data_IF_181019434359
#
_entry.id   IF_181019434359
#
_cell.length_a   1.000
_cell.length_b   1.000
_cell.length_c   1.000
_cell.angle_alpha   90.00
_cell.angle_beta   90.00
_cell.angle_gamma   90.00
#
_symmetry.space_group_name_H-M   'P 1'
#
loop_
_entity.id
_entity.type
_entity.pdbx_description
1 polymer ?
#
# COMPACT_ATOMS: atom_id res chain seq x y z
N UNK A 1 6.85 25.93 -3.52
CA UNK A 1 7.99 25.39 -3.00
C UNK A 1 8.63 23.73 -3.05
N UNK A 2 8.98 23.14 -3.45
CA UNK A 2 8.65 21.99 -3.02
C UNK A 2 8.98 20.94 -1.93
N UNK A 3 8.61 20.49 -1.48
CA UNK A 3 8.61 19.57 0.22
C UNK A 3 9.98 18.57 -0.08
N UNK A 4 11.02 19.21 0.00
CA UNK A 4 12.33 17.81 0.62
C UNK A 4 11.82 17.31 1.48
N UNK A 5 12.32 15.61 1.17
CA UNK A 5 12.78 14.51 1.94
C UNK A 5 13.70 15.27 2.88
N UNK A 6 13.13 14.81 4.34
CA UNK A 6 14.40 15.05 5.60
C UNK A 6 15.73 15.21 5.12
N UNK A 7 15.90 13.63 4.96
CA UNK A 7 17.28 12.97 4.51
C UNK A 7 17.86 14.30 3.31
N UNK A 8 17.48 14.67 2.30
CA UNK A 8 17.71 15.48 1.80
C UNK A 8 17.71 16.66 2.60
N UNK A 9 17.25 17.05 3.54
CA UNK A 9 17.39 18.36 3.71
C UNK A 9 18.77 18.24 4.90
N UNK A 10 18.75 17.14 5.88
CA UNK A 10 19.87 16.91 6.65
C UNK A 10 21.32 16.95 5.52
N UNK A 11 21.02 16.23 4.29
CA UNK A 11 22.16 16.23 3.07
C UNK A 11 22.77 17.38 2.60
N UNK A 12 21.63 18.49 2.35
CA UNK A 12 21.85 19.70 2.03
C UNK A 12 22.51 20.80 2.91
N UNK A 13 22.28 20.61 4.27
CA UNK A 13 22.76 21.21 5.84
C UNK A 13 23.90 20.98 5.77
N UNK A 14 24.29 19.41 6.04
CA UNK A 14 26.11 19.20 6.09
C UNK A 14 26.62 19.58 4.92
N UNK A 15 26.30 20.10 3.47
CA UNK A 15 27.10 20.32 2.65
C UNK A 15 27.09 22.01 2.93
N UNK A 16 26.43 22.43 2.97
CA UNK A 16 25.70 23.65 3.14
C UNK A 16 27.13 24.51 4.95
N UNK A 17 27.19 23.81 5.69
CA UNK A 17 27.72 24.11 7.02
C UNK A 17 29.34 24.22 6.42
N UNK A 18 29.86 23.03 5.03
CA UNK A 18 31.02 23.31 4.86
C UNK A 18 31.67 24.11 4.07
N UNK A 19 30.45 25.31 3.91
CA UNK A 19 30.72 26.35 3.12
C UNK A 19 30.81 27.55 4.06
N UNK A 20 29.78 27.68 4.99
CA UNK A 20 29.83 28.63 6.08
C UNK A 20 30.14 28.85 7.55
N UNK A 21 30.90 29.06 7.97
CA UNK A 21 31.13 28.89 9.83
C UNK A 21 29.69 29.35 10.18
N UNK A 22 29.10 30.09 9.90
CA UNK A 22 28.01 30.79 10.77
C UNK A 22 26.73 29.87 10.74
N UNK A 23 26.92 29.29 9.53
CA UNK A 23 25.51 28.17 9.63
C UNK A 23 25.87 26.55 10.21
N UNK A 24 27.47 26.38 10.34
CA UNK A 24 28.05 25.63 11.03
C UNK A 24 27.76 25.82 12.85
N UNK A 25 28.36 26.76 13.00
CA UNK A 25 27.93 27.73 14.99
C UNK A 25 26.30 27.29 14.48
N UNK A 26 25.11 27.98 14.18
CA UNK A 26 23.73 27.96 14.04
C UNK A 26 23.27 26.53 14.58
N UNK A 27 24.01 25.15 13.55
CA UNK A 27 23.43 24.01 13.64
C UNK A 27 24.25 22.85 14.55
N UNK A 28 25.46 23.57 15.16
CA UNK A 28 25.52 22.96 16.35
C UNK A 28 25.15 23.84 17.52
N UNK A 29 24.76 25.11 17.72
CA UNK A 29 24.06 25.50 18.67
C UNK A 29 22.54 24.56 19.45
N UNK A 30 22.78 24.55 20.63
CA UNK A 30 21.54 24.13 21.19
C UNK A 30 20.01 23.85 20.78
N UNK A 31 20.15 25.18 20.24
CA UNK A 31 18.59 25.46 18.68
C UNK A 31 17.97 24.61 17.66
N UNK A 32 19.62 24.98 16.68
CA UNK A 32 19.74 23.87 15.89
C UNK A 32 19.51 22.30 15.91
N UNK A 33 20.02 21.73 16.89
CA UNK A 33 20.11 20.61 17.52
C UNK A 33 18.74 20.40 17.77
N UNK A 34 17.93 20.96 18.92
CA UNK A 34 16.46 20.81 18.85
C UNK A 34 15.52 20.67 17.87
N UNK A 35 15.87 21.99 16.58
CA UNK A 35 14.66 21.54 15.88
C UNK A 35 15.29 20.67 14.62
N UNK A 36 16.53 20.04 14.62
CA UNK A 36 16.42 18.72 13.94
C UNK A 36 16.13 17.65 14.42
N UNK A 37 16.00 17.31 15.99
CA UNK A 37 16.05 16.47 16.52
C UNK A 37 14.07 16.32 16.58
N UNK A 38 13.64 17.59 16.89
CA UNK A 38 11.87 17.69 16.86
C UNK A 38 11.82 17.21 15.07
N UNK A 39 12.01 17.65 14.07
CA UNK A 39 12.39 17.23 13.06
C UNK A 39 11.97 15.65 12.89
N UNK A 40 13.55 14.98 13.26
CA UNK A 40 13.77 13.58 13.57
C UNK A 40 12.55 13.10 13.94
N UNK A 41 12.12 13.80 15.14
CA UNK A 41 11.42 12.59 15.99
C UNK A 41 9.67 12.95 15.50
N UNK A 42 9.51 13.64 14.20
CA UNK A 42 8.32 13.88 13.56
C UNK A 42 8.36 12.87 12.08
N UNK A 43 9.78 12.78 11.96
CA UNK A 43 9.90 12.13 10.74
C UNK A 43 10.09 10.68 11.52
N UNK A 44 10.59 10.23 12.53
CA UNK A 44 10.87 8.82 12.79
C UNK A 44 9.01 8.24 13.70
N UNK A 45 8.28 8.58 13.57
CA UNK A 45 7.20 8.18 14.23
C UNK A 45 5.70 7.71 12.99
N UNK A 46 6.61 7.52 12.03
CA UNK A 46 5.88 6.30 11.24
C UNK A 46 6.14 5.45 12.30
N UNK A 47 4.99 4.44 13.23
CA UNK A 47 4.94 3.17 13.78
C UNK A 47 5.73 2.13 12.59
N UNK A 48 7.11 1.72 12.86
CA UNK A 48 6.81 0.31 12.35
C UNK A 48 5.59 -0.58 11.79
N UNK A 49 5.29 -0.25 10.56
CA UNK A 49 4.04 -0.70 9.93
C UNK A 49 4.29 -2.48 10.09
N UNK A 50 3.89 -3.24 10.82
CA UNK A 50 3.71 -4.16 10.64
C UNK A 50 3.64 -4.78 8.86
N UNK A 51 3.82 -6.04 8.70
CA UNK A 51 3.61 -6.81 7.58
C UNK A 51 2.27 -6.35 6.80
N UNK A 52 1.87 -5.99 5.79
CA UNK A 52 0.97 -6.02 5.25
C UNK A 52 -0.35 -6.71 5.31
N UNK A 53 -1.73 -6.80 5.73
CA UNK A 53 -2.54 -7.36 5.95
C UNK A 53 -3.51 -7.70 4.75
N UNK A 54 -4.15 -8.74 4.01
CA UNK A 54 -4.96 -9.22 3.30
C UNK A 54 -5.62 -10.10 3.42
N UNK A 55 -6.92 -10.25 2.76
CA UNK A 55 -7.62 -11.51 2.73
C UNK A 55 -7.11 -12.83 2.74
N UNK A 56 -7.82 -13.87 2.64
CA UNK A 56 -6.95 -15.51 2.24
C UNK A 56 -7.92 -15.32 0.42
N UNK A 57 -8.54 -14.70 0.28
CA UNK A 57 -9.18 -14.60 -1.24
C UNK A 57 -7.66 -13.74 -1.91
N UNK A 58 -7.46 -12.95 -1.61
CA UNK A 58 -6.22 -12.06 -2.09
C UNK A 58 -4.84 -12.17 -2.59
N UNK A 59 -4.66 -13.25 -1.34
CA UNK A 59 -3.42 -13.89 -1.35
C UNK A 59 -3.34 -14.77 -1.93
N UNK A 60 -4.33 -15.79 -1.80
CA UNK A 60 -4.50 -16.86 -2.86
C UNK A 60 -4.86 -16.05 -4.60
N UNK A 61 -4.98 -15.24 -4.64
CA UNK A 61 -4.91 -14.93 -5.92
C UNK A 61 -3.08 -14.16 -6.13
N UNK A 62 -2.73 -13.88 -5.63
CA UNK A 62 -1.29 -13.52 -5.77
C UNK A 62 -0.44 -14.69 -6.13
N UNK A 63 -0.92 -15.74 -5.17
CA UNK A 63 -0.13 -17.30 -5.44
C UNK A 63 -0.60 -17.59 -7.30
N UNK A 64 -1.76 -17.47 -7.18
CA UNK A 64 -1.99 -18.19 -8.35
C UNK A 64 -1.83 -17.16 -9.84
N UNK A 65 -1.63 -16.03 -10.03
CA UNK A 65 -0.76 -15.27 -10.91
C UNK A 65 0.35 -15.13 -11.33
N UNK A 66 1.50 -15.67 -9.78
CA UNK A 66 2.68 -16.14 -9.80
C UNK A 66 2.50 -17.40 -10.77
N UNK A 67 2.01 -18.39 -10.47
CA UNK A 67 1.56 -19.84 -10.34
C UNK A 67 1.56 -19.99 -12.22
N UNK A 68 0.97 -19.08 -12.37
CA UNK A 68 0.20 -18.59 -14.23
C UNK A 68 1.36 -18.07 -14.75
N UNK A 69 2.11 -17.10 -14.06
CA UNK A 69 3.27 -16.46 -15.06
C UNK A 69 4.23 -17.09 -15.14
N UNK A 70 4.65 -18.48 -14.25
CA UNK A 70 5.44 -19.61 -14.66
C UNK A 70 5.23 -20.36 -15.27
N UNK A 71 4.09 -20.60 -15.40
CA UNK A 71 3.28 -21.82 -16.40
C UNK A 71 3.15 -21.69 -17.49
N UNK A 72 3.07 -20.24 -17.95
CA UNK A 72 2.20 -20.02 -19.16
C UNK A 72 2.83 -18.55 -20.00
N UNK A 73 3.15 -17.34 -19.42
CA UNK A 73 3.76 -16.52 -20.13
C UNK A 73 5.52 -16.34 -20.50
N UNK A 74 6.03 -17.60 -19.28
CA UNK A 74 7.44 -17.40 -19.43
C UNK A 74 8.06 -18.50 -20.16
N UNK A 75 7.46 -19.62 -20.22
CA UNK A 75 7.91 -20.45 -21.30
C UNK A 75 7.30 -19.70 -22.52
N UNK A 76 6.14 -19.59 -22.86
CA UNK A 76 5.72 -18.79 -23.98
C UNK A 76 7.00 -17.72 -24.86
N UNK A 77 7.22 -17.21 -24.11
CA UNK A 77 8.08 -15.81 -24.43
C UNK A 77 9.46 -16.63 -24.40
N UNK A 78 9.90 -17.61 -24.09
CA UNK A 78 11.34 -18.25 -24.05
C UNK A 78 11.30 -18.86 -25.65
N UNK A 79 10.41 -19.43 -25.86
CA UNK A 79 10.12 -20.02 -27.21
C UNK A 79 9.85 -19.05 -28.36
N UNK A 80 9.44 -17.54 -27.49
CA UNK A 80 9.88 -16.31 -28.99
C UNK A 80 10.57 -15.95 -29.02
N UNK A 81 11.88 -15.98 -28.06
CA UNK A 81 13.34 -15.43 -28.11
C UNK A 81 14.12 -16.56 -28.62
N UNK A 82 13.82 -17.84 -28.77
CA UNK A 82 14.75 -18.90 -29.58
C UNK A 82 14.34 -18.84 -30.92
N UNK A 83 13.00 -18.57 -31.31
CA UNK A 83 12.19 -18.39 -32.91
C UNK A 83 12.94 -17.25 -33.55
N UNK A 84 12.94 -16.17 -32.83
CA UNK A 84 13.13 -14.47 -32.95
C UNK A 84 14.76 -14.63 -33.62
N UNK A 85 15.64 -15.64 -32.51
CA UNK A 85 17.01 -15.38 -32.78
C UNK A 85 17.41 -16.77 -34.27
N UNK A 86 16.89 -18.02 -34.65
CA UNK A 86 16.53 -18.48 -36.29
C UNK A 86 16.75 -17.47 -36.74
N UNK A 87 16.28 -16.19 -37.33
CA UNK A 87 16.41 -15.28 -38.30
C UNK A 87 17.84 -14.27 -38.67
N UNK A 88 18.57 -14.94 -38.03
CA UNK A 88 20.02 -14.62 -37.81
C UNK A 88 20.69 -12.99 -37.72
N UNK A 89 20.32 -12.22 -37.76
CA UNK A 89 20.15 -10.66 -37.99
C UNK A 89 19.66 -10.03 -36.77
N UNK A 90 20.29 -10.15 -35.37
CA UNK A 90 20.47 -9.23 -34.28
C UNK A 90 19.74 -7.91 -34.46
N UNK A 91 20.37 -7.23 -35.53
CA UNK A 91 20.60 -5.40 -35.49
C UNK A 91 19.23 -4.93 -35.97
N UNK A 92 18.69 -5.77 -36.53
CA UNK A 92 17.06 -5.18 -37.16
C UNK A 92 16.36 -6.00 -36.61
N UNK A 93 16.25 -7.02 -35.43
CA UNK A 93 15.28 -8.02 -35.58
C UNK A 93 14.23 -7.22 -34.49
N UNK A 94 13.19 -6.80 -34.95
CA UNK A 94 12.56 -6.15 -33.64
C UNK A 94 11.64 -7.35 -32.96
N UNK A 95 11.40 -7.97 -33.50
CA UNK A 95 10.76 -9.56 -32.77
C UNK A 95 11.58 -9.92 -31.70
N UNK A 96 13.14 -10.18 -31.77
CA UNK A 96 13.81 -10.70 -31.28
C UNK A 96 14.04 -9.05 -29.41
N UNK A 97 13.61 -7.86 -30.12
CA UNK A 97 13.75 -7.19 -29.26
C UNK A 97 12.55 -6.89 -28.07
N UNK A 98 11.53 -7.10 -28.75
CA UNK A 98 10.23 -7.21 -28.44
C UNK A 98 9.83 -8.13 -27.53
N UNK A 99 10.59 -9.32 -27.94
CA UNK A 99 10.88 -10.81 -26.78
C UNK A 99 11.27 -10.35 -25.75
N UNK A 100 13.06 -10.12 -25.33
CA UNK A 100 13.35 -9.62 -24.49
C UNK A 100 12.82 -8.43 -23.30
N UNK A 101 12.15 -7.38 -24.27
CA UNK A 101 11.36 -6.58 -23.35
C UNK A 101 10.26 -7.41 -22.74
N UNK A 102 9.60 -8.43 -23.39
CA UNK A 102 8.77 -9.16 -22.62
C UNK A 102 9.17 -9.92 -21.21
N UNK A 103 10.07 -10.62 -21.64
CA UNK A 103 11.05 -11.12 -20.42
C UNK A 103 11.24 -10.03 -19.34
N UNK A 104 11.71 -9.20 -19.91
CA UNK A 104 12.25 -8.43 -18.37
C UNK A 104 11.08 -7.68 -17.76
N UNK A 105 9.91 -7.78 -18.59
CA UNK A 105 8.47 -7.54 -18.16
C UNK A 105 8.33 -8.50 -17.20
N UNK A 106 8.12 -9.62 -17.51
CA UNK A 106 7.92 -10.69 -17.17
C UNK A 106 8.54 -11.46 -15.52
N UNK A 107 9.60 -11.19 -15.49
CA UNK A 107 10.45 -10.89 -14.87
C UNK A 107 10.30 -10.07 -13.55
N UNK A 108 10.83 -9.01 -13.81
CA UNK A 108 9.92 -8.33 -12.53
C UNK A 108 8.70 -8.18 -12.61
N UNK A 109 7.56 -8.39 -12.89
CA UNK A 109 6.54 -8.90 -12.27
C UNK A 109 6.25 -10.32 -11.87
N UNK A 110 7.13 -11.33 -11.54
CA UNK A 110 7.64 -12.51 -11.15
C UNK A 110 8.47 -11.79 -9.60
N UNK A 111 9.13 -11.04 -9.40
CA UNK A 111 9.85 -10.69 -8.22
C UNK A 111 9.19 -9.75 -7.66
N UNK A 112 8.54 -8.67 -8.16
CA UNK A 112 7.41 -8.36 -7.36
C UNK A 112 6.29 -9.49 -6.31
N UNK A 113 5.78 -10.18 -7.25
CA UNK A 113 5.02 -11.11 -6.85
C UNK A 113 5.34 -11.89 -5.86
N UNK A 114 6.70 -12.54 -6.09
CA UNK A 114 7.64 -13.10 -4.89
C UNK A 114 7.84 -12.44 -3.61
N UNK A 115 7.90 -11.18 -3.85
CA UNK A 115 7.96 -10.28 -2.66
C UNK A 115 7.30 -9.70 -2.22
N UNK A 116 5.91 -9.54 -2.98
CA UNK A 116 4.51 -9.36 -1.85
C UNK A 116 4.29 -11.02 -1.01
N UNK A 117 3.84 -11.98 -1.84
CA UNK A 117 3.58 -13.53 -1.02
C UNK A 117 4.64 -13.33 -0.21
N UNK A 118 6.20 -12.78 -0.02
CA UNK A 118 7.19 -13.27 1.16
C UNK A 118 6.55 -12.37 2.26
N UNK A 119 5.90 -11.54 2.00
CA UNK A 119 6.10 -10.03 3.02
C UNK A 119 4.48 -9.92 3.58
N UNK A 120 3.36 -10.38 2.68
CA UNK A 120 2.05 -9.92 3.15
C UNK A 120 1.33 -11.45 4.03
N UNK A 121 0.63 -11.05 5.24
CA UNK A 121 0.20 -11.44 5.57
C UNK A 121 -1.56 -12.07 5.34
N UNK A 122 -1.54 -13.10 5.27
CA UNK A 122 -3.26 -13.36 5.09
C UNK A 122 -3.69 -13.49 6.17
N UNK A 123 -4.94 -12.77 6.32
CA UNK A 123 -5.97 -12.97 7.39
C UNK A 123 -7.26 -13.72 7.12
N UNK A 124 -7.77 -14.74 8.40
CA UNK A 124 -9.18 -15.06 8.15
C UNK A 124 -10.29 -13.86 8.79
N UNK A 125 -10.48 -13.45 7.88
CA UNK A 125 -11.74 -12.18 8.62
C UNK A 125 -12.87 -12.83 9.27
N UNK A 126 -13.22 -14.51 9.48
CA UNK A 126 -14.40 -15.44 10.15
C UNK A 126 -13.67 -14.89 11.86
N UNK A 127 -12.66 -15.08 12.27
CA UNK A 127 -11.67 -15.47 13.36
C UNK A 127 -11.18 -13.75 13.93
N UNK A 128 -11.59 -13.03 12.92
CA UNK A 128 -11.48 -11.24 13.79
C UNK A 128 -12.20 -10.89 14.41
N UNK A 129 -11.56 -10.43 15.74
CA UNK A 129 -12.09 -10.17 17.08
C UNK A 129 -12.29 -8.49 16.83
N UNK A 130 -13.15 -7.73 17.10
CA UNK A 130 -13.27 -6.35 17.05
C UNK A 130 -13.81 -5.79 17.65
N UNK A 131 -13.24 -4.75 18.37
CA UNK A 131 -13.42 -3.68 19.42
C UNK A 131 -14.55 -2.80 18.66
N UNK A 132 -15.97 -2.74 19.23
CA UNK A 132 -16.78 -1.69 18.69
C UNK A 132 -16.91 -0.73 18.98
N UNK A 133 -16.24 0.13 19.44
CA UNK A 133 -15.86 1.60 20.33
C UNK A 133 -15.06 1.85 19.14
N UNK A 134 -14.29 1.45 18.12
CA UNK A 134 -13.08 1.95 16.77
C UNK A 134 -12.83 1.36 16.13
N UNK A 135 -12.80 1.92 15.15
CA UNK A 135 -12.84 1.60 13.67
C UNK A 135 -11.60 0.64 13.83
N UNK A 136 -11.41 -0.46 13.36
CA UNK A 136 -10.19 -0.84 12.88
C UNK A 136 -10.16 -1.89 11.74
N UNK A 137 -9.40 -2.61 11.43
CA UNK A 137 -9.27 -3.90 10.30
C UNK A 137 -10.28 -4.80 10.62
N UNK A 138 -10.96 -5.07 9.72
CA UNK A 138 -12.38 -5.99 9.37
C UNK A 138 -13.12 -5.51 10.32
N UNK A 139 -13.73 -4.43 10.15
CA UNK A 139 -14.63 -3.26 10.79
C UNK A 139 -15.62 -2.79 9.35
N UNK A 140 -16.75 -3.45 9.76
CA UNK A 140 -18.29 -2.03 9.12
C UNK A 140 -18.11 -0.70 9.71
N UNK A 141 -18.08 0.50 9.44
CA UNK A 141 -18.31 1.46 9.67
C UNK A 141 -19.45 2.27 8.78
N UNK A 142 -20.48 2.33 9.03
CA UNK A 142 -22.19 3.11 9.11
C UNK A 142 -21.62 4.78 9.27
N UNK A 143 -21.42 5.27 8.51
CA UNK A 143 -20.96 6.77 8.75
C UNK A 143 -22.52 7.55 7.82
N UNK A 144 -22.60 8.73 8.02
CA UNK A 144 -23.72 9.75 7.65
C UNK A 144 -22.59 10.79 6.87
N UNK A 145 -22.71 11.28 5.72
CA UNK A 145 -22.42 12.11 5.20
C UNK A 145 -23.27 13.39 5.42
N UNK A 146 -22.55 15.03 5.21
CA UNK A 146 -23.25 15.76 5.26
C UNK A 146 -24.76 16.41 5.22
N UNK A 147 -24.81 15.19 3.50
CA UNK A 147 -26.63 15.51 2.69
C UNK A 147 -27.80 14.61 3.55
N UNK A 148 -27.02 13.57 4.73
CA UNK A 148 -27.59 12.78 5.93
C UNK A 148 -28.30 11.46 5.35
N UNK A 149 -26.96 11.15 3.71
CA UNK A 149 -26.92 9.86 3.36
C UNK A 149 -26.36 8.95 3.92
N UNK A 150 -26.67 7.81 4.44
CA UNK A 150 -25.90 6.92 5.68
C UNK A 150 -25.21 5.29 4.47
N UNK A 151 -24.06 5.41 4.64
CA UNK A 151 -23.52 4.24 3.86
C UNK A 151 -22.21 3.62 4.54
N UNK A 152 -22.33 2.52 4.06
CA UNK A 152 -21.61 1.01 5.02
C UNK A 152 -20.05 1.05 4.20
N UNK A 153 -19.07 1.62 5.25
CA UNK A 153 -17.78 1.15 4.46
C UNK A 153 -16.87 -0.06 5.14
N UNK A 154 -16.56 -1.00 4.25
CA UNK A 154 -15.95 -2.43 5.28
C UNK A 154 -14.40 -1.87 4.85
N UNK A 155 -13.55 -2.25 5.82
CA UNK A 155 -12.52 -1.58 6.08
C UNK A 155 -11.87 -3.32 6.20
N UNK A 156 -11.10 -3.19 4.84
CA UNK A 156 -10.49 -4.87 4.82
C UNK A 156 -9.16 -4.80 4.34
N UNK A 157 -8.37 -5.58 3.86
CA UNK A 157 -7.43 -5.91 3.61
C UNK A 157 -6.48 -4.79 2.57
N UNK A 158 -5.21 -4.95 2.26
CA UNK A 158 -4.34 -3.52 1.38
C UNK A 158 -4.59 -4.12 -0.07
N UNK A 159 -5.10 -5.25 -0.59
CA UNK A 159 -5.59 -5.50 -1.56
C UNK A 159 -7.07 -6.10 -2.13
N UNK A 160 -7.69 -5.93 -1.16
CA UNK A 160 -9.28 -6.42 -0.96
C UNK A 160 -10.21 -5.10 -1.17
N UNK A 161 -9.67 -3.89 -1.32
CA UNK A 161 -10.64 -2.56 -1.94
C UNK A 161 -11.49 -2.87 -3.35
N UNK A 162 -12.43 -2.53 -3.21
CA UNK A 162 -13.66 -2.69 -4.17
C UNK A 162 -14.69 -1.92 -3.59
N UNK A 163 -14.53 -0.37 -4.69
CA UNK A 163 -15.57 0.96 -4.67
C UNK A 163 -17.39 0.07 -5.02
N UNK A 164 -17.15 -0.49 -5.62
CA UNK A 164 -18.48 -0.94 -5.86
C UNK A 164 -18.80 -1.47 -4.54
N UNK A 165 -18.23 -2.29 -4.36
CA UNK A 165 -18.78 -2.75 -2.63
C UNK A 165 -18.18 -2.51 -1.60
N UNK A 166 -18.36 -1.40 -1.73
CA UNK A 166 -17.43 -0.23 -0.73
C UNK A 166 -16.73 -0.68 0.31
N UNK A 167 -15.95 -1.73 -0.17
CA UNK A 167 -14.60 -2.39 0.44
C UNK A 167 -13.83 -1.26 0.49
N UNK A 168 -13.15 -0.77 1.17
CA UNK A 168 -11.88 0.04 1.83
C UNK A 168 -10.70 -0.48 2.11
N UNK A 169 -9.78 -0.43 1.41
CA UNK A 169 -8.34 -1.04 2.03
C UNK A 169 -7.75 -0.05 2.92
N UNK A 170 -7.66 -0.75 4.14
CA UNK A 170 -6.86 0.30 4.71
C UNK A 170 -5.40 1.23 4.65
N UNK A 171 -5.43 0.83 3.66
CA UNK A 171 -3.60 1.39 3.13
C UNK A 171 -4.29 2.26 2.50
N UNK A 172 -5.40 2.79 1.76
CA UNK A 172 -5.75 3.97 1.50
C UNK A 172 -5.80 5.27 2.21
N UNK A 173 -5.50 6.63 1.90
CA UNK A 173 -6.31 7.43 2.44
C UNK A 173 -7.43 7.56 3.18
N UNK A 174 -8.49 6.94 2.63
CA UNK A 174 -9.98 7.00 2.74
C UNK A 174 -9.79 6.00 4.14
N UNK A 175 -8.82 5.07 4.04
CA UNK A 175 -9.02 3.81 4.98
C UNK A 175 -8.14 4.30 6.62
N UNK A 176 -6.80 4.78 5.96
CA UNK A 176 -6.51 5.82 7.30
C UNK A 176 -7.03 7.04 7.70
N UNK A 177 -7.55 7.48 6.83
CA UNK A 177 -8.45 8.60 8.22
C UNK A 177 -9.63 7.87 8.65
N UNK A 178 -10.21 6.44 8.75
CA UNK A 178 -11.13 6.10 9.06
C UNK A 178 -10.61 5.32 10.80
N UNK A 179 -9.38 4.54 10.57
CA UNK A 179 -8.57 4.10 11.45
C UNK A 179 -8.61 4.74 12.42
N UNK A 180 -9.03 3.74 14.15
CA UNK A 180 -9.40 4.78 15.13
C UNK A 180 -9.72 5.40 15.49
N UNK A 181 -10.88 5.71 14.66
CA UNK A 181 -11.92 6.72 14.78
C UNK A 181 -12.97 6.15 15.90
N UNK A 182 -13.82 6.63 16.47
CA UNK A 182 -15.11 6.25 17.34
C UNK A 182 -16.36 6.77 17.19
N UNK A 183 -17.53 6.37 17.49
CA UNK A 183 -18.42 6.16 16.95
C UNK A 183 -19.00 7.33 16.94
N UNK A 184 -19.46 8.65 16.96
CA UNK A 184 -20.05 10.06 17.11
C UNK A 184 -18.84 10.64 16.75
N UNK A 185 -17.66 10.27 16.20
CA UNK A 185 -16.46 10.90 15.56
C UNK A 185 -17.24 11.52 14.03
N UNK A 186 -16.28 13.04 13.79
CA UNK A 186 -16.46 13.47 12.26
C UNK A 186 -15.48 12.81 11.57
N UNK A 187 -14.84 12.56 10.78
CA UNK A 187 -13.71 11.93 9.98
C UNK A 187 -13.91 13.03 8.48
N UNK A 188 -12.70 13.98 8.04
CA UNK A 188 -12.73 14.49 7.19
C UNK A 188 -11.89 13.30 6.09
N UNK A 189 -12.56 13.43 5.12
CA UNK A 189 -12.22 12.99 3.84
C UNK A 189 -11.28 13.63 2.91
N UNK A 190 -10.29 12.70 2.23
CA UNK A 190 -9.00 12.90 1.90
C UNK A 190 -9.69 14.09 0.17
N UNK A 191 -10.93 13.90 -0.11
CA UNK A 191 -11.65 14.97 -0.91
C UNK A 191 -12.49 16.29 -0.36
N UNK A 192 -12.12 16.38 0.95
CA UNK A 192 -12.72 17.56 1.87
C UNK A 192 -13.75 17.35 2.43
N UNK A 193 -15.00 16.49 1.69
CA UNK A 193 -15.86 15.88 2.64
C UNK A 193 -15.65 15.40 3.61
N UNK A 194 -17.29 15.75 4.70
CA UNK A 194 -16.91 15.18 6.06
C UNK A 194 -17.99 14.01 6.47
N UNK A 195 -17.75 12.83 6.75
CA UNK A 195 -18.62 11.80 7.28
C UNK A 195 -18.77 11.80 9.13
N UNK A 196 -19.79 11.53 9.32
CA UNK A 196 -20.18 11.04 10.69
C UNK A 196 -20.21 9.53 10.90
N UNK A 197 -19.02 8.88 11.71
CA UNK A 197 -19.27 7.56 12.39
C UNK A 197 -20.46 7.50 13.36
N UNK A 198 -21.72 6.52 13.02
CA UNK A 198 -23.01 6.62 13.52
C UNK A 198 -22.93 4.61 14.09
N UNK A 199 -22.29 4.01 13.49
CA UNK A 199 -22.16 2.79 14.21
C UNK A 199 -20.72 2.49 13.55
N UNK A 200 -20.25 1.27 14.80
CA UNK A 200 -18.95 0.26 14.29
C UNK A 200 -19.60 -1.10 14.53
N UNK A 201 -19.19 -2.54 13.49
CA UNK A 201 -19.73 -3.47 13.72
C UNK A 201 -19.15 -4.59 13.11
N UNK A 202 -18.93 -5.79 13.00
CA UNK A 202 -18.23 -7.18 12.45
C UNK A 202 -18.64 -6.41 11.01
N UNK A 203 -17.83 -7.36 10.08
CA UNK A 203 -18.10 -7.60 8.68
C UNK A 203 -18.86 -8.38 8.66
N UNK A 204 -20.54 -8.30 7.75
CA UNK A 204 -21.04 -9.23 7.24
C UNK A 204 -20.61 -10.52 7.01
N UNK A 205 -21.88 -11.82 7.66
CA UNK A 205 -20.93 -12.82 7.48
C UNK A 205 -20.56 -13.39 6.33
N UNK A 206 -21.50 -12.96 5.22
CA UNK A 206 -21.09 -13.74 3.55
C UNK A 206 -20.22 -12.73 3.03
N UNK A 207 -19.22 -11.61 3.52
CA UNK A 207 -18.78 -10.67 2.94
C UNK A 207 -17.35 -11.34 3.40
N UNK A 208 -17.07 -11.94 4.79
CA UNK A 208 -16.21 -12.55 5.55
C UNK A 208 -15.87 -13.76 4.64
N UNK A 209 -16.88 -14.29 4.59
CA UNK A 209 -17.04 -15.58 3.74
C UNK A 209 -16.45 -15.92 2.74
N UNK A 210 -16.44 -14.87 1.91
CA UNK A 210 -15.86 -14.58 0.36
C UNK A 210 -14.89 -13.90 0.81
N UNK A 211 -14.17 -12.88 1.46
CA UNK A 211 -12.62 -12.61 1.89
C UNK A 211 -12.00 -13.79 2.39
N UNK A 212 -12.81 -14.60 2.85
CA UNK A 212 -11.82 -15.93 3.85
C UNK A 212 -12.76 -17.63 3.28
N UNK A 213 -12.45 -17.35 1.95
CA UNK A 213 -12.73 -18.81 1.24
C UNK A 213 -11.87 -20.47 1.78
N UNK A 214 -13.12 -21.08 2.22
CA UNK A 214 -12.67 -22.48 3.15
C UNK A 214 -11.55 -23.38 2.23
N UNK A 215 -10.62 -23.71 1.89
CA UNK A 215 -10.07 -24.72 0.76
C UNK A 215 -10.58 -25.73 0.46
#
# INVERSE_FOLDING_TARGET
MRNMAPGECQSLLVKLSRHSEALKEHIESGEGKKLLAAQDAEAGKKPKEGPPMTSIRSYKGLVAELDDIVRVPVPENDKAIEHARGFGDFRENAEYDAAKERRRFLQRRRSELETLIATVQPIDFRAIKIDPEKVSFGTTVTAETADGKTTDYHIVGAWDGDPDKNLVSYKTKFGEALLGAKVGDTVQLPHGDSIRIKKISALPEALAKELSPED
#
